data_IF_486017673417
#
_entry.id   IF_486017673417
#
_cell.length_a   1.000
_cell.length_b   1.000
_cell.length_c   1.000
_cell.angle_alpha   90.00
_cell.angle_beta   90.00
_cell.angle_gamma   90.00
#
_symmetry.space_group_name_H-M   'P 1'
#
loop_
_entity.id
_entity.type
_entity.pdbx_description
1 polymer ?
#
# COMPACT_ATOMS: atom_id res chain seq x y z
N UNK A 1 -16.62 13.51 -4.62
CA UNK A 1 -16.37 13.60 -5.56
C UNK A 1 -15.40 14.75 -5.88
N UNK A 2 -16.20 15.81 -5.38
CA UNK A 2 -14.52 16.89 -5.72
C UNK A 2 -13.16 16.82 -5.20
N UNK A 3 -12.95 15.69 -3.60
CA UNK A 3 -12.08 15.74 -3.12
C UNK A 3 -10.77 15.04 -4.21
N UNK A 4 -11.78 13.89 -4.03
CA UNK A 4 -11.02 12.71 -4.80
C UNK A 4 -10.57 13.17 -6.68
N UNK A 5 -11.31 14.09 -7.02
CA UNK A 5 -10.74 14.64 -7.84
C UNK A 5 -9.64 15.76 -8.23
N UNK A 6 -9.40 16.69 -6.62
CA UNK A 6 -8.56 16.92 -5.88
C UNK A 6 -6.93 16.40 -5.80
N UNK A 7 -7.48 15.67 -5.29
CA UNK A 7 -6.06 14.48 -4.93
C UNK A 7 -5.58 14.16 -5.96
N UNK A 8 -6.24 13.77 -7.07
CA UNK A 8 -5.74 13.28 -8.26
C UNK A 8 -5.28 14.38 -9.36
N UNK A 9 -5.61 15.78 -9.25
CA UNK A 9 -5.06 16.60 -9.62
C UNK A 9 -3.19 16.70 -9.26
N UNK A 10 -3.47 16.78 -7.42
CA UNK A 10 -2.15 17.19 -6.34
C UNK A 10 -1.75 15.84 -6.72
N UNK A 11 -1.77 15.21 -6.71
CA UNK A 11 -0.91 13.87 -7.24
C UNK A 11 -0.18 13.96 -8.53
N UNK A 12 -0.66 14.38 -9.43
CA UNK A 12 -0.41 14.45 -11.20
C UNK A 12 0.53 15.37 -10.90
N UNK A 13 0.09 16.31 -9.92
CA UNK A 13 1.76 17.45 -9.63
C UNK A 13 2.81 17.43 -9.42
N UNK A 14 2.28 16.54 -8.42
CA UNK A 14 3.38 16.11 -7.60
C UNK A 14 4.44 14.89 -8.33
N UNK A 15 3.51 13.55 -8.65
CA UNK A 15 4.20 12.46 -9.14
C UNK A 15 4.61 12.11 -10.82
N UNK A 16 3.87 13.62 -11.51
CA UNK A 16 3.48 12.77 -13.08
C UNK A 16 4.75 13.28 -13.97
N UNK A 17 5.28 14.71 -13.36
CA UNK A 17 6.25 15.65 -14.09
C UNK A 17 7.55 15.10 -13.86
N UNK A 18 7.87 14.04 -13.21
CA UNK A 18 9.48 13.33 -12.58
C UNK A 18 10.69 13.93 -13.44
N UNK A 19 10.54 14.29 -14.88
CA UNK A 19 11.67 14.10 -15.42
C UNK A 19 11.76 15.37 -15.74
N UNK A 20 11.24 16.42 -15.98
CA UNK A 20 11.45 17.83 -16.18
C UNK A 20 11.13 18.98 -15.07
N UNK A 21 11.55 18.72 -14.03
CA UNK A 21 11.72 19.38 -12.68
C UNK A 21 13.17 19.91 -12.39
N UNK A 22 13.70 21.00 -11.38
CA UNK A 22 14.87 21.42 -11.07
C UNK A 22 15.42 20.29 -10.49
N UNK A 23 16.50 19.33 -11.07
CA UNK A 23 17.78 18.46 -10.39
C UNK A 23 18.18 18.99 -9.39
N UNK A 24 18.27 20.33 -8.99
CA UNK A 24 19.25 20.77 -7.87
C UNK A 24 18.78 20.54 -6.28
N UNK A 25 18.02 20.19 -6.25
CA UNK A 25 17.93 19.70 -4.73
C UNK A 25 16.65 18.08 -4.56
N UNK A 26 16.88 17.61 -5.24
CA UNK A 26 16.18 16.53 -5.68
C UNK A 26 16.98 14.84 -5.02
N UNK A 27 16.24 13.89 -4.74
CA UNK A 27 17.04 12.75 -4.60
C UNK A 27 16.57 12.35 -5.47
N UNK A 28 17.19 11.12 -6.34
CA UNK A 28 17.03 10.88 -8.04
C UNK A 28 18.08 9.64 -7.82
N UNK A 29 16.94 8.29 -8.17
CA UNK A 29 17.90 7.38 -8.08
C UNK A 29 16.62 5.91 -8.23
N UNK A 30 17.67 4.73 -8.29
CA UNK A 30 16.65 3.42 -8.45
C UNK A 30 15.79 3.47 -6.83
N UNK A 31 14.36 2.62 -6.74
CA UNK A 31 13.91 2.47 -5.30
C UNK A 31 15.12 1.69 -4.50
N UNK A 32 15.33 0.53 -5.10
CA UNK A 32 16.52 0.24 -4.00
C UNK A 32 17.56 0.58 -3.44
N UNK A 33 17.86 2.19 -4.05
CA UNK A 33 19.28 2.94 -3.09
C UNK A 33 18.45 3.54 -2.26
N UNK A 34 17.51 3.61 -1.87
CA UNK A 34 17.09 4.29 -0.82
C UNK A 34 15.95 3.46 0.09
N UNK A 35 15.46 2.12 -0.62
CA UNK A 35 14.60 1.16 0.03
C UNK A 35 15.10 0.00 0.21
N UNK A 36 14.94 -0.98 1.48
CA UNK A 36 14.91 -2.52 1.22
C UNK A 36 14.24 -2.92 0.93
N UNK A 37 13.60 -3.99 -0.21
CA UNK A 37 12.40 -4.37 -0.56
C UNK A 37 13.06 -5.96 -0.38
N UNK A 38 12.01 -6.81 -0.07
CA UNK A 38 11.49 -8.27 0.28
C UNK A 38 10.39 -9.08 0.40
N UNK A 39 10.35 -10.09 0.15
CA UNK A 39 8.74 -10.63 -0.13
C UNK A 39 8.41 -11.38 1.06
N UNK A 40 7.19 -11.67 1.34
CA UNK A 40 6.98 -12.52 2.53
C UNK A 40 6.71 -14.28 2.10
N UNK A 41 6.37 -14.52 3.20
CA UNK A 41 6.22 -16.21 2.75
C UNK A 41 4.79 -17.10 3.64
N UNK A 42 4.19 -17.99 2.61
CA UNK A 42 2.95 -18.80 3.21
C UNK A 42 3.42 -20.17 3.63
N UNK A 43 2.56 -20.01 5.13
CA UNK A 43 2.91 -21.36 5.82
C UNK A 43 1.59 -22.30 5.54
N UNK A 44 2.65 -23.30 4.98
CA UNK A 44 1.41 -24.64 4.80
C UNK A 44 0.28 -24.30 5.17
N UNK A 45 -1.01 -24.39 4.11
CA UNK A 45 -2.16 -24.12 4.60
C UNK A 45 -3.03 -25.58 5.22
N UNK A 46 -1.91 -26.75 4.89
CA UNK A 46 -2.54 -27.99 5.54
C UNK A 46 -2.37 -28.25 6.91
N UNK A 47 -1.32 -27.93 7.67
CA UNK A 47 -1.19 -27.50 8.93
C UNK A 47 -1.59 -26.24 8.93
N UNK A 48 -3.05 -26.74 9.85
CA UNK A 48 -3.62 -25.76 11.29
C UNK A 48 -3.53 -25.06 12.27
N UNK A 49 -2.40 -26.10 12.79
CA UNK A 49 -1.61 -25.34 13.86
C UNK A 49 -0.69 -23.97 13.37
N UNK A 50 -0.12 -24.09 12.37
CA UNK A 50 0.18 -22.83 11.74
C UNK A 50 -1.09 -21.25 11.90
N UNK A 51 -1.66 -21.77 12.03
CA UNK A 51 -3.15 -20.27 11.80
C UNK A 51 -3.73 -20.26 12.65
N UNK A 52 -3.19 -20.73 14.22
CA UNK A 52 -4.08 -20.73 15.42
C UNK A 52 -2.92 -19.88 16.64
N UNK A 53 -2.52 -18.90 16.22
CA UNK A 53 -1.55 -17.94 16.81
C UNK A 53 -2.24 -16.60 17.43
N UNK A 54 -0.87 -15.88 17.81
CA UNK A 54 -1.60 -13.91 17.73
C UNK A 54 -0.64 -13.40 17.20
N UNK A 55 0.66 -13.68 16.02
CA UNK A 55 1.48 -12.92 15.43
C UNK A 55 0.39 -12.61 13.90
N UNK A 56 0.33 -11.78 14.00
CA UNK A 56 -0.58 -10.61 12.69
C UNK A 56 0.17 -11.26 11.44
N UNK A 57 -0.80 -11.99 10.53
CA UNK A 57 -0.19 -12.30 9.00
C UNK A 57 -0.76 -11.61 7.80
N UNK A 58 0.24 -10.86 7.41
CA UNK A 58 -1.24 -9.69 6.33
C UNK A 58 -0.47 -11.01 4.78
N UNK A 59 -2.35 -10.76 4.27
CA UNK A 59 -2.53 -10.91 2.76
C UNK A 59 -2.55 -10.42 1.75
N UNK A 60 -2.38 -10.00 0.92
CA UNK A 60 -2.17 -8.90 -0.39
C UNK A 60 -3.43 -8.62 -0.72
N UNK A 61 -4.66 -8.89 -0.01
CA UNK A 61 -6.09 -8.69 -0.30
C UNK A 61 -6.56 -7.91 0.92
N UNK A 62 -6.12 -7.75 1.93
CA UNK A 62 -6.15 -6.58 3.07
C UNK A 62 -5.32 -5.37 2.72
N UNK A 63 -4.77 -5.19 1.88
CA UNK A 63 -3.89 -4.10 1.22
C UNK A 63 -5.17 -2.94 1.11
N UNK A 64 -5.98 -2.27 1.48
CA UNK A 64 -6.66 -1.64 1.57
C UNK A 64 -6.72 -0.45 2.16
N UNK A 65 -6.35 0.05 3.42
CA UNK A 65 -6.44 1.21 4.25
C UNK A 65 -5.35 1.64 4.28
N UNK A 66 -4.72 3.17 4.30
CA UNK A 66 -3.20 3.76 4.29
C UNK A 66 -2.85 2.92 5.36
N UNK A 67 -2.90 3.00 6.49
CA UNK A 67 -2.39 2.55 7.69
C UNK A 67 -3.24 1.00 8.22
N UNK A 68 -2.25 -0.51 8.11
CA UNK A 68 -2.90 -1.38 8.61
C UNK A 68 -2.36 -1.61 10.12
N UNK A 69 -3.47 -1.89 10.89
CA UNK A 69 -2.91 -2.22 12.29
C UNK A 69 -3.69 -3.69 12.65
N UNK A 70 -4.27 -3.85 11.96
CA UNK A 70 -5.11 -5.15 12.45
C UNK A 70 -4.92 -6.29 10.92
N UNK A 71 -5.29 -7.47 10.99
CA UNK A 71 -4.91 -8.52 9.97
C UNK A 71 -6.30 -9.64 10.41
N UNK A 72 -6.88 -9.92 9.28
CA UNK A 72 -7.79 -11.29 9.35
C UNK A 72 -7.45 -12.65 9.74
N UNK A 73 -5.90 -13.08 9.81
CA UNK A 73 -5.61 -13.88 10.03
C UNK A 73 -4.29 -13.79 10.72
N UNK A 74 -3.91 -14.69 11.91
CA UNK A 74 -3.13 -14.98 12.83
C UNK A 74 -2.06 -15.90 12.78
N UNK A 75 -1.10 -16.09 12.98
CA UNK A 75 -0.38 -17.20 12.51
C UNK A 75 0.82 -17.25 14.41
N UNK A 76 1.10 -18.80 14.48
CA UNK A 76 1.93 -19.53 15.82
C UNK A 76 3.49 -18.78 15.14
N UNK A 77 4.13 -18.67 16.41
CA UNK A 77 5.40 -18.66 16.65
C UNK A 77 6.20 -19.71 16.13
N UNK A 78 5.52 -21.37 16.35
CA UNK A 78 5.81 -22.27 15.26
C UNK A 78 6.09 -21.97 13.93
N UNK A 79 4.74 -21.65 13.07
CA UNK A 79 5.07 -20.92 12.02
C UNK A 79 5.93 -20.27 11.50
N UNK A 80 6.37 -19.02 12.16
CA UNK A 80 7.04 -18.18 12.16
C UNK A 80 8.53 -18.80 11.85
N UNK A 81 8.95 -20.22 13.15
CA UNK A 81 10.32 -20.38 13.04
C UNK A 81 10.74 -21.39 11.81
N UNK A 82 9.45 -22.17 11.76
CA UNK A 82 9.18 -23.53 11.00
C UNK A 82 9.80 -22.88 9.29
N UNK A 83 8.87 -21.75 9.24
CA UNK A 83 8.75 -21.18 7.66
C UNK A 83 9.69 -20.15 7.51
N UNK A 84 10.37 -19.85 8.38
CA UNK A 84 11.42 -18.75 8.23
C UNK A 84 11.04 -16.88 8.03
N UNK A 85 9.54 -17.05 8.27
CA UNK A 85 9.17 -15.81 8.36
C UNK A 85 9.59 -14.47 8.94
N UNK A 86 9.87 -13.51 8.21
CA UNK A 86 10.42 -12.16 8.85
C UNK A 86 9.03 -11.47 9.28
N UNK A 87 9.36 -10.76 10.75
CA UNK A 87 8.32 -9.74 11.51
C UNK A 87 8.41 -8.61 10.73
N UNK A 88 7.83 -7.83 10.15
CA UNK A 88 8.06 -6.42 9.54
C UNK A 88 8.09 -5.21 10.71
N UNK A 89 8.60 -4.26 11.23
CA UNK A 89 8.12 -3.27 12.02
C UNK A 89 7.12 -2.60 11.69
N UNK A 90 6.39 -1.58 12.35
CA UNK A 90 5.71 -0.63 11.97
C UNK A 90 6.37 0.55 10.99
N UNK A 91 5.56 1.03 10.21
CA UNK A 91 6.54 2.49 9.15
C UNK A 91 6.96 1.43 8.48
N UNK A 92 6.44 -0.38 7.70
CA UNK A 92 7.08 -0.74 6.70
C UNK A 92 6.16 -0.57 5.76
N UNK A 93 6.25 -0.20 4.40
CA UNK A 93 5.20 0.19 3.37
C UNK A 93 5.09 -1.53 2.81
N UNK A 94 3.81 -1.73 2.44
CA UNK A 94 3.45 -3.09 1.79
C UNK A 94 2.76 -2.77 0.64
N UNK A 95 3.19 -3.45 -0.45
CA UNK A 95 2.40 -4.11 -1.91
C UNK A 95 2.05 -5.07 -2.25
N UNK A 96 0.78 -5.16 -3.34
CA UNK A 96 0.90 -6.54 -3.57
C UNK A 96 1.92 -7.06 -4.82
N UNK A 97 2.09 -8.28 -4.79
CA UNK A 97 3.42 -8.55 -6.03
C UNK A 97 2.30 -9.60 -6.88
N UNK A 98 1.18 -10.44 -6.68
CA UNK A 98 0.35 -11.24 -7.52
C UNK A 98 -0.92 -10.83 -7.70
N UNK A 99 -1.24 -11.68 -8.58
CA UNK A 99 -2.93 -11.06 -9.19
C UNK A 99 -2.70 -9.73 -9.59
N UNK A 100 -2.08 -8.65 -10.41
CA UNK A 100 -1.98 -7.47 -10.63
C UNK A 100 -2.57 -7.18 -12.24
N UNK A 101 -3.36 -8.71 -13.05
CA UNK A 101 -3.89 -8.23 -13.75
C UNK A 101 -5.69 -8.17 -13.29
N UNK A 102 -5.91 -8.13 -11.80
CA UNK A 102 -7.18 -7.66 -11.21
C UNK A 102 -6.66 -6.28 -11.21
N UNK A 103 -8.07 -5.43 -11.86
CA UNK A 103 -7.68 -4.22 -11.34
C UNK A 103 -7.86 -3.66 -10.13
N UNK A 104 -8.76 -4.42 -9.09
CA UNK A 104 -8.60 -3.76 -7.40
C UNK A 104 -7.33 -3.97 -7.32
N UNK A 105 -6.74 -4.55 -7.16
CA UNK A 105 -5.63 -5.64 -6.67
C UNK A 105 -4.48 -4.62 -6.88
N UNK A 106 -4.27 -3.51 -8.26
CA UNK A 106 -3.35 -2.42 -8.92
C UNK A 106 -2.88 -1.51 -7.97
N UNK A 107 -1.95 -1.16 -7.85
CA UNK A 107 -1.80 -0.30 -6.93
C UNK A 107 -2.26 -0.12 -5.78
N UNK A 108 -2.70 -1.26 -4.81
CA UNK A 108 -3.35 -1.31 -3.56
C UNK A 108 -1.83 -1.81 -2.70
N UNK A 109 -1.57 -1.08 -1.56
CA UNK A 109 -0.35 -0.63 -0.48
C UNK A 109 -0.81 -0.28 0.92
N UNK A 110 -0.58 -0.66 1.88
CA UNK A 110 -0.59 -0.21 3.15
C UNK A 110 0.48 -0.01 4.02
N UNK A 111 0.46 0.76 4.77
CA UNK A 111 1.74 1.09 5.99
C UNK A 111 1.55 0.60 7.32
N UNK A 112 2.40 -0.22 7.69
CA UNK A 112 1.94 -1.14 8.75
C UNK A 112 2.07 -0.37 9.86
N UNK A 113 1.34 -0.18 10.45
CA UNK A 113 0.88 0.93 12.15
C UNK A 113 1.57 -0.57 12.89
N UNK A 114 1.71 -1.06 12.95
CA UNK A 114 2.37 -2.21 14.16
C UNK A 114 3.04 -3.48 13.31
N UNK A 115 3.84 -4.16 13.75
CA UNK A 115 4.43 -5.32 13.49
C UNK A 115 3.74 -6.48 13.26
N UNK A 116 4.16 -6.80 11.82
CA UNK A 116 3.45 -8.04 11.82
C UNK A 116 4.56 -8.50 10.05
N UNK A 117 4.15 -10.35 10.37
CA UNK A 117 4.43 -11.05 9.23
C UNK A 117 3.28 -11.13 8.18
N UNK A 118 3.97 -11.20 6.56
CA UNK A 118 3.45 -10.93 5.29
C UNK A 118 3.51 -12.24 4.55
N UNK A 119 2.23 -12.32 3.72
CA UNK A 119 2.27 -13.20 2.63
C UNK A 119 3.16 -13.18 1.77
N UNK A 120 3.54 -14.68 0.80
CA UNK A 120 4.51 -14.01 0.02
C UNK A 120 3.65 -13.30 -1.62
N UNK A 121 2.11 -13.20 -1.39
CA UNK A 121 2.20 -12.07 -1.78
C UNK A 121 2.06 -10.66 -1.69
N UNK A 122 2.75 -10.70 -0.97
CA UNK A 122 3.04 -8.95 -0.87
C UNK A 122 4.30 -8.65 -0.54
N UNK A 123 4.67 -7.68 -0.86
CA UNK A 123 6.37 -6.61 -0.67
C UNK A 123 6.32 -6.19 0.17
N UNK A 124 7.63 -6.19 1.32
CA UNK A 124 7.47 -5.19 2.10
C UNK A 124 8.75 -4.50 1.71
N UNK A 125 8.68 -3.20 2.10
CA UNK A 125 9.45 -2.04 1.59
C UNK A 125 9.99 -1.06 2.88
N UNK A 126 11.14 -1.15 3.40
CA UNK A 126 11.61 -0.74 4.47
C UNK A 126 12.59 -0.01 3.87
N UNK A 127 12.86 1.82 4.40
CA UNK A 127 13.24 2.65 4.73
C UNK A 127 14.74 2.67 4.92
N UNK A 128 15.91 2.74 3.69
CA UNK A 128 17.02 2.69 4.05
C UNK A 128 18.06 4.46 4.28
N UNK A 129 16.86 5.07 3.03
CA UNK A 129 17.36 6.19 2.80
C UNK A 129 16.25 7.30 3.15
N UNK A 130 16.59 8.27 2.52
CA UNK A 130 16.13 9.93 2.69
C UNK A 130 15.04 10.08 2.14
N UNK A 131 14.07 8.91 1.36
CA UNK A 131 12.76 9.32 0.97
C UNK A 131 11.79 8.72 1.80
N UNK A 132 10.90 9.04 2.61
CA UNK A 132 9.95 8.66 3.48
C UNK A 132 9.10 7.60 3.21
N UNK A 133 8.47 6.58 4.02
CA UNK A 133 8.03 5.83 3.69
C UNK A 133 6.38 5.91 3.38
N UNK A 134 6.29 7.59 3.76
CA UNK A 134 4.64 7.93 3.17
C UNK A 134 4.40 8.26 1.83
N UNK A 135 5.97 8.99 1.57
CA UNK A 135 5.73 9.68 0.26
C UNK A 135 5.85 8.20 -0.59
N UNK A 136 6.46 7.38 -0.88
CA UNK A 136 6.67 6.57 -1.23
C UNK A 136 5.41 5.58 -1.58
N UNK A 137 4.53 5.50 -0.34
CA UNK A 137 2.95 5.45 0.06
C UNK A 137 2.09 6.04 -1.05
N UNK A 138 2.05 7.40 -1.49
CA UNK A 138 1.65 8.66 -1.97
C UNK A 138 2.28 8.06 -4.00
N UNK A 139 3.49 8.05 -3.77
CA UNK A 139 4.12 7.18 -5.43
C UNK A 139 3.55 6.26 -5.54
N UNK A 140 3.59 5.23 -4.89
CA UNK A 140 3.03 4.02 -5.59
C UNK A 140 1.98 3.67 -5.87
N UNK A 141 0.84 4.70 -5.12
CA UNK A 141 -0.82 5.24 -5.28
C UNK A 141 -1.08 5.60 -6.65
N UNK A 142 -0.14 6.91 -6.68
CA UNK A 142 -0.11 7.43 -8.36
C UNK A 142 0.38 6.30 -9.68
N UNK A 143 1.33 5.76 -9.35
CA UNK A 143 1.90 4.87 -10.54
C UNK A 143 1.46 3.12 -10.68
N UNK A 144 1.09 3.01 -9.07
CA UNK A 144 0.91 1.32 -9.15
C UNK A 144 -0.24 0.87 -10.30
N UNK A 145 -0.89 1.55 -10.95
CA UNK A 145 -1.73 1.13 -12.11
C UNK A 145 -0.69 0.84 -13.18
N UNK A 146 -0.03 2.13 -13.54
CA UNK A 146 0.99 2.01 -14.78
C UNK A 146 1.90 0.91 -14.59
N UNK A 147 2.39 0.17 -13.19
CA UNK A 147 3.57 -0.67 -12.97
C UNK A 147 2.79 -2.04 -13.08
N UNK A 148 1.50 -1.94 -12.57
CA UNK A 148 1.06 -3.47 -12.80
C UNK A 148 0.32 -3.54 -14.27
N UNK A 149 -0.27 -2.70 -14.92
CA UNK A 149 -0.04 -2.67 -16.72
C UNK A 149 1.12 -3.26 -17.07
N UNK A 150 2.28 -1.94 -17.03
CA UNK A 150 3.22 -2.21 -18.06
C UNK A 150 4.85 -2.76 -16.99
N UNK A 151 5.02 -2.90 -16.37
CA UNK A 151 5.86 -3.51 -15.71
C UNK A 151 5.61 -4.96 -15.12
N UNK A 152 4.90 -5.20 -14.41
CA UNK A 152 4.74 -6.57 -14.36
C UNK A 152 4.38 -7.36 -15.44
N UNK A 153 5.49 -8.57 -15.30
CA UNK A 153 5.14 -10.01 -16.13
C UNK A 153 4.35 -10.88 -15.88
N UNK A 154 3.96 -11.38 -17.00
CA UNK A 154 3.29 -11.97 -17.24
C UNK A 154 1.64 -12.32 -18.23
N UNK A 155 1.42 -13.32 -18.73
CA UNK A 155 -0.02 -13.33 -19.74
C UNK A 155 -1.70 -13.59 -18.84
N UNK A 156 -0.89 -14.36 -18.11
CA UNK A 156 -2.34 -15.00 -17.44
C UNK A 156 -2.52 -14.53 -15.78
N UNK A 157 -1.06 -14.52 -15.31
CA UNK A 157 -1.03 -13.64 -13.75
C UNK A 157 0.33 -12.92 -13.92
N UNK A 158 -0.16 -11.30 -13.95
CA UNK A 158 0.91 -10.71 -13.65
C UNK A 158 1.41 -10.60 -12.19
N UNK A 159 2.25 -10.74 -12.24
CA UNK A 159 3.50 -10.39 -10.92
C UNK A 159 4.86 -9.58 -10.90
N UNK A 160 4.50 -8.97 -9.93
CA UNK A 160 5.76 -7.85 -9.68
C UNK A 160 7.48 -8.57 -8.91
N UNK A 161 8.30 -8.42 -8.88
CA UNK A 161 9.35 -8.75 -8.45
C UNK A 161 10.19 -7.54 -7.58
N UNK A 162 10.91 -8.30 -6.63
CA UNK A 162 11.81 -7.23 -6.07
C UNK A 162 12.87 -6.34 -6.78
N UNK A 163 13.33 -7.45 -7.67
CA UNK A 163 14.53 -6.40 -8.68
C UNK A 163 13.81 -5.60 -9.36
N UNK A 164 12.24 -5.83 -9.89
CA UNK A 164 11.92 -4.90 -11.31
C UNK A 164 11.16 -3.87 -10.45
N UNK A 165 10.82 -3.78 -9.18
CA UNK A 165 10.26 -2.73 -8.62
C UNK A 165 11.58 -1.98 -7.76
N UNK A 166 12.37 -2.60 -7.92
CA UNK A 166 13.68 -2.12 -7.41
C UNK A 166 14.21 -0.84 -8.23
N UNK A 167 14.62 -1.57 -9.33
CA UNK A 167 14.91 -1.12 -10.79
C UNK A 167 13.80 0.26 -10.93
N UNK A 168 13.08 0.47 -10.63
CA UNK A 168 12.08 1.65 -11.18
C UNK A 168 13.10 2.98 -10.25
N UNK A 169 12.74 4.10 -10.97
CA UNK A 169 13.42 5.30 -10.90
C UNK A 169 12.54 6.40 -9.90
N UNK A 170 12.44 6.73 -8.80
CA UNK A 170 12.39 7.73 -8.10
C UNK A 170 12.90 9.19 -8.17
N UNK A 171 11.97 9.97 -8.20
CA UNK A 171 12.26 11.93 -7.96
C UNK A 171 11.70 12.03 -6.88
N UNK A 172 12.84 11.98 -5.82
CA UNK A 172 12.04 12.97 -4.60
C UNK A 172 13.04 14.30 -4.14
N UNK A 173 11.64 15.43 -3.47
CA UNK A 173 12.06 16.29 -3.60
C UNK A 173 13.20 16.76 -2.15
N UNK A 174 13.72 16.64 -1.41
CA UNK A 174 14.19 17.24 0.00
C UNK A 174 13.05 16.68 1.17
N UNK A 175 13.75 16.19 2.18
CA UNK A 175 12.44 15.30 3.07
C UNK A 175 11.62 16.32 3.93
N UNK A 176 11.97 17.75 3.91
CA UNK A 176 10.77 18.63 4.22
C UNK A 176 9.67 18.96 3.49
N UNK A 177 10.23 18.86 2.20
CA UNK A 177 9.10 18.95 1.15
C UNK A 177 8.46 17.76 0.94
N UNK A 178 8.99 16.23 1.20
CA UNK A 178 8.54 15.48 1.18
C UNK A 178 7.47 15.33 2.39
N UNK A 179 7.41 16.09 3.75
CA UNK A 179 6.64 16.07 4.42
C UNK A 179 5.50 17.16 4.38
N UNK A 180 5.72 17.90 4.02
CA UNK A 180 4.55 18.74 3.51
C UNK A 180 3.90 18.37 2.69
N UNK A 181 4.24 17.53 1.89
CA UNK A 181 3.30 16.45 0.68
C UNK A 181 2.58 15.77 1.39
N UNK A 182 2.91 15.07 1.82
CA UNK A 182 2.25 13.68 2.52
C UNK A 182 1.42 14.51 3.78
N UNK A 183 1.55 15.87 4.25
CA UNK A 183 0.92 16.26 5.47
C UNK A 183 -0.57 16.52 4.75
N UNK A 184 -0.34 17.45 3.25
CA UNK A 184 -1.49 17.98 2.63
C UNK A 184 -2.17 16.72 1.78
N UNK A 185 -1.30 15.70 1.54
CA UNK A 185 -2.58 14.53 0.81
C UNK A 185 -3.30 13.58 2.31
N UNK A 186 -2.27 13.02 2.91
CA UNK A 186 -3.12 12.89 4.07
C UNK A 186 -4.97 13.71 4.81
N UNK A 187 -4.32 15.19 5.24
CA UNK A 187 -5.77 15.69 5.29
C UNK A 187 -6.54 15.74 4.05
N UNK A 188 -6.45 15.38 2.92
CA UNK A 188 -7.23 15.31 1.99
C UNK A 188 -7.68 13.60 2.22
N UNK A 189 -7.06 12.84 2.45
CA UNK A 189 -7.13 11.64 2.27
C UNK A 189 -8.53 11.46 3.40
N UNK A 190 -8.16 12.23 4.70
CA UNK A 190 -9.00 12.65 6.06
C UNK A 190 -10.46 13.18 5.60
N UNK A 191 -10.74 13.78 4.93
CA UNK A 191 -11.94 15.05 4.45
C UNK A 191 -12.80 13.60 3.08
N UNK A 192 -11.75 12.89 2.34
CA UNK A 192 -12.29 11.84 1.74
C UNK A 192 -12.83 10.76 2.21
N UNK A 193 -12.67 10.48 3.18
CA UNK A 193 -13.03 9.42 4.26
C UNK A 193 -14.04 10.11 5.12
N UNK A 194 -14.53 11.42 5.51
CA UNK A 194 -15.06 11.70 6.49
C UNK A 194 -16.52 12.09 5.17
N UNK A 195 -16.32 12.29 4.57
CA UNK A 195 -17.57 12.35 3.06
C UNK A 195 -18.32 11.22 3.11
N UNK A 196 -17.11 10.34 3.03
CA UNK A 196 -17.82 8.63 2.57
C UNK A 196 -18.56 8.66 3.62
N UNK A 197 -18.18 8.20 5.13
CA UNK A 197 -18.73 8.06 6.34
C UNK A 197 -19.91 8.38 6.45
N UNK A 198 -20.19 10.32 6.04
CA UNK A 198 -21.25 11.16 5.93
C UNK A 198 -22.65 10.35 5.11
N UNK A 199 -22.03 9.76 3.79
CA UNK A 199 -22.73 9.58 2.82
C UNK A 199 -23.22 8.35 3.40
N UNK A 200 -22.67 6.92 3.51
CA UNK A 200 -22.87 5.95 4.24
C UNK A 200 -24.00 6.18 5.37
N UNK A 201 -23.67 6.92 6.30
CA UNK A 201 -24.91 7.11 7.26
C UNK A 201 -26.34 7.62 6.76
N UNK A 202 -26.33 8.69 5.78
CA UNK A 202 -27.48 9.27 5.25
C UNK A 202 -27.78 8.20 4.52
N UNK A 203 -27.29 7.49 3.65
CA UNK A 203 -28.08 6.02 2.79
C UNK A 203 -28.33 5.04 3.27
N UNK A 204 -27.81 5.04 5.06
CA UNK A 204 -28.67 4.15 5.58
C UNK A 204 -29.95 4.95 6.13
N UNK A 205 -29.94 6.07 6.72
CA UNK A 205 -31.24 6.56 7.19
C UNK A 205 -32.25 6.58 5.98
N UNK A 206 -31.78 6.64 4.79
CA UNK A 206 -32.63 6.83 3.56
C UNK A 206 -33.61 5.83 3.37
N UNK A 207 -32.82 4.30 3.73
CA UNK A 207 -33.55 2.98 3.65
C UNK A 207 -34.13 2.58 4.95
N UNK A 208 -34.09 3.19 5.93
CA UNK A 208 -34.23 3.12 7.05
C UNK A 208 -36.12 3.24 6.84
N UNK A 209 -35.96 4.34 6.64
CA UNK A 209 -37.14 5.23 6.28
C UNK A 209 -38.29 5.06 5.04
N UNK A 210 -37.63 4.81 4.14
CA UNK A 210 -38.09 4.12 3.26
C UNK A 210 -38.77 2.46 3.62
N UNK A 211 -38.18 1.69 4.44
CA UNK A 211 -38.62 0.64 4.92
C UNK A 211 -39.93 0.52 5.71
N UNK A 212 -40.15 1.78 6.38
CA UNK A 212 -41.08 1.99 7.82
C UNK A 212 -42.40 3.03 6.74
N UNK A 213 -42.28 3.50 5.23
CA UNK A 213 -43.40 4.02 4.69
C UNK A 213 -43.99 2.85 3.78
N UNK A 214 -43.07 1.57 3.39
CA UNK A 214 -43.59 0.76 2.44
C UNK A 214 -44.34 -0.57 3.15
N UNK A 215 -44.47 -0.45 4.76
CA UNK A 215 -44.53 -1.46 5.30
C UNK A 215 -46.18 -1.46 6.25
#
# INVERSE_FOLDING_TARGET
MLDQKYKRGLLSREFGQQENGDLNNRHVGKLKDYFHLSSGSTPSSTNRAFYSGNIRWVSSGELKPKYLCETSQHISSEAVSSCNLREYPANTLLIAMYGLEAAGVRGTASILSVPATISQACMAIQQTGEIDIEYLYYWYIYNGQWIGIRIAQGTKQQNLSTDTLGSLRIYAPSYSKQKKVCKLLSQIDYLIEKESQKFDLISSVKRGLLQQIFI
#
